data_IF_088661778809
#
_entry.id   IF_088661778809
#
_cell.length_a   1.000
_cell.length_b   1.000
_cell.length_c   1.000
_cell.angle_alpha   90.00
_cell.angle_beta   90.00
_cell.angle_gamma   90.00
#
_symmetry.space_group_name_H-M   'P 1'
#
loop_
_entity.id
_entity.type
_entity.pdbx_description
1 polymer ?
#
# COMPACT_ATOMS: atom_id res chain seq x y z
N UNK A 1 -51.29 -31.26 -20.13
CA UNK A 1 -51.34 -29.92 -19.68
C UNK A 1 -50.34 -29.26 -18.43
N UNK A 2 -50.80 -30.24 -17.09
CA UNK A 2 -50.36 -30.65 -15.84
C UNK A 2 -48.59 -30.97 -16.23
N UNK A 3 -48.16 -32.06 -16.86
CA UNK A 3 -46.76 -32.63 -17.15
C UNK A 3 -45.49 -31.67 -18.29
N UNK A 4 -46.60 -30.13 -18.78
CA UNK A 4 -45.97 -29.53 -19.81
C UNK A 4 -45.46 -28.10 -18.89
N UNK A 5 -46.70 -28.13 -17.62
CA UNK A 5 -45.87 -27.11 -16.50
C UNK A 5 -45.04 -27.70 -15.51
N UNK A 6 -44.55 -28.53 -15.26
CA UNK A 6 -43.92 -29.18 -14.44
C UNK A 6 -42.60 -29.24 -15.43
N UNK A 7 -42.39 -29.71 -16.42
CA UNK A 7 -41.18 -29.40 -17.68
C UNK A 7 -40.67 -28.05 -17.38
N UNK A 8 -41.65 -26.76 -16.93
CA UNK A 8 -41.22 -25.64 -17.56
C UNK A 8 -40.70 -25.07 -15.90
N UNK A 9 -40.80 -25.88 -15.29
CA UNK A 9 -40.33 -25.41 -13.45
C UNK A 9 -39.27 -25.83 -13.62
N UNK A 10 -39.37 -27.44 -14.00
CA UNK A 10 -37.78 -28.00 -13.63
C UNK A 10 -36.56 -27.14 -14.63
N UNK A 11 -37.35 -26.80 -15.80
CA UNK A 11 -36.04 -25.77 -16.74
C UNK A 11 -35.89 -24.92 -16.04
N UNK A 12 -37.15 -24.24 -15.21
CA UNK A 12 -36.73 -22.79 -14.66
C UNK A 12 -36.02 -22.60 -13.59
N UNK A 13 -35.79 -23.86 -12.55
CA UNK A 13 -34.77 -24.27 -11.83
C UNK A 13 -33.41 -24.82 -12.20
N UNK A 14 -33.62 -25.21 -12.94
CA UNK A 14 -31.92 -25.59 -13.54
C UNK A 14 -31.31 -24.60 -14.29
N UNK A 15 -32.06 -23.47 -14.84
CA UNK A 15 -31.43 -22.16 -15.45
C UNK A 15 -30.70 -21.23 -14.21
N UNK A 16 -31.69 -21.31 -13.17
CA UNK A 16 -31.88 -20.60 -11.76
C UNK A 16 -31.00 -21.44 -10.83
N UNK A 17 -30.24 -22.31 -11.05
CA UNK A 17 -29.12 -23.42 -10.39
C UNK A 17 -27.74 -22.44 -10.88
N UNK A 18 -27.81 -22.70 -12.10
CA UNK A 18 -26.63 -22.47 -13.58
C UNK A 18 -26.65 -20.62 -13.03
N UNK A 19 -27.04 -19.98 -12.95
CA UNK A 19 -26.60 -18.51 -12.14
C UNK A 19 -26.44 -18.01 -11.22
N UNK A 20 -26.56 -19.18 -10.17
CA UNK A 20 -26.39 -18.95 -8.80
C UNK A 20 -24.86 -20.45 -8.61
N UNK A 21 -24.44 -20.91 -9.59
CA UNK A 21 -22.71 -21.61 -9.28
C UNK A 21 -22.36 -20.78 -10.14
N UNK A 22 -22.73 -20.15 -11.11
CA UNK A 22 -21.47 -18.96 -12.50
C UNK A 22 -21.27 -17.56 -11.24
N UNK A 23 -22.34 -17.12 -10.31
CA UNK A 23 -22.20 -16.21 -9.09
C UNK A 23 -21.01 -16.36 -8.09
N UNK A 24 -21.23 -18.11 -7.73
CA UNK A 24 -20.45 -18.22 -6.77
C UNK A 24 -19.15 -18.49 -7.22
N UNK A 25 -18.60 -19.01 -8.55
CA UNK A 25 -17.75 -19.16 -9.95
C UNK A 25 -17.03 -17.85 -9.65
N UNK A 26 -17.79 -16.52 -10.56
CA UNK A 26 -17.63 -15.26 -10.65
C UNK A 26 -16.84 -14.71 -8.98
N UNK A 27 -17.50 -14.82 -7.38
CA UNK A 27 -17.59 -14.36 -6.38
C UNK A 27 -16.04 -15.27 -6.16
N UNK A 28 -15.44 -16.27 -6.36
CA UNK A 28 -14.58 -16.76 -5.95
C UNK A 28 -13.06 -16.53 -6.99
N UNK A 29 -13.56 -16.55 -8.23
CA UNK A 29 -12.37 -15.41 -9.37
C UNK A 29 -12.78 -14.38 -8.73
N UNK A 30 -13.29 -13.52 -8.03
CA UNK A 30 -12.94 -12.31 -7.64
C UNK A 30 -11.87 -12.45 -6.79
N UNK A 31 -12.26 -13.20 -5.97
CA UNK A 31 -10.90 -13.18 -4.55
C UNK A 31 -10.17 -13.83 -4.98
N UNK A 32 -10.05 -14.50 -6.25
CA UNK A 32 -8.72 -14.69 -6.67
C UNK A 32 -7.84 -14.02 -7.40
N UNK A 33 -8.56 -12.92 -8.55
CA UNK A 33 -8.12 -11.82 -8.82
C UNK A 33 -7.51 -10.90 -7.60
N UNK A 34 -7.83 -10.47 -6.29
CA UNK A 34 -7.73 -9.74 -5.56
C UNK A 34 -6.80 -10.58 -4.72
N UNK A 35 -6.27 -11.79 -5.10
CA UNK A 35 -5.17 -12.17 -4.41
C UNK A 35 -4.04 -12.38 -5.29
N UNK A 36 -4.24 -12.54 -6.53
CA UNK A 36 -3.10 -12.12 -7.91
C UNK A 36 -2.95 -10.74 -8.06
N UNK A 37 -3.60 -9.81 -7.75
CA UNK A 37 -3.99 -8.01 -7.58
C UNK A 37 -2.94 -7.80 -5.92
N UNK A 38 -2.40 -8.31 -5.62
CA UNK A 38 -1.50 -7.99 -4.67
C UNK A 38 -0.37 -7.06 -5.07
N UNK A 39 -1.08 -5.98 -6.16
CA UNK A 39 -0.51 -4.72 -6.71
C UNK A 39 -0.49 -4.19 -5.42
N UNK A 40 0.56 -4.01 -4.42
CA UNK A 40 0.72 -2.94 -3.43
C UNK A 40 1.84 -1.78 -3.83
N UNK A 41 0.77 -1.00 -4.53
CA UNK A 41 1.46 -0.21 -5.37
C UNK A 41 1.37 0.86 -3.85
N UNK A 42 2.19 0.93 -3.53
CA UNK A 42 2.54 2.46 -2.77
C UNK A 42 2.08 3.84 -3.70
N UNK A 43 1.75 4.61 -3.39
CA UNK A 43 1.91 6.06 -4.35
C UNK A 43 3.04 6.77 -3.50
N UNK A 44 4.07 6.99 -3.97
CA UNK A 44 4.94 7.77 -3.48
C UNK A 44 4.85 9.71 -3.66
N UNK A 45 4.92 10.54 -2.51
CA UNK A 45 4.98 11.78 -2.40
C UNK A 45 6.35 12.67 -1.86
N UNK A 46 7.13 13.12 -3.25
CA UNK A 46 8.37 13.97 -2.43
C UNK A 46 7.97 15.15 -1.68
N UNK A 47 8.41 15.49 -0.36
CA UNK A 47 8.03 16.79 0.19
C UNK A 47 9.40 17.59 0.79
N UNK A 48 9.36 18.29 -0.29
CA UNK A 48 10.89 18.86 -0.16
C UNK A 48 11.03 19.88 1.20
N UNK A 49 10.46 20.15 1.56
CA UNK A 49 10.45 20.57 3.18
C UNK A 49 11.85 19.56 4.03
N UNK A 50 12.76 20.63 4.44
CA UNK A 50 14.25 19.65 5.28
C UNK A 50 13.25 19.48 6.82
N UNK A 51 12.68 18.68 7.00
CA UNK A 51 12.47 17.89 8.65
C UNK A 51 13.95 17.06 9.31
N UNK A 52 13.59 16.75 10.33
CA UNK A 52 14.03 15.63 11.09
C UNK A 52 13.29 14.54 10.76
N UNK A 53 13.82 13.47 11.20
CA UNK A 53 13.13 11.69 10.81
C UNK A 53 11.89 11.91 11.10
N UNK A 54 11.86 12.20 12.52
CA UNK A 54 10.62 12.30 13.64
C UNK A 54 9.57 13.25 13.34
N UNK A 55 10.09 14.06 12.49
CA UNK A 55 9.12 15.24 12.49
C UNK A 55 8.10 15.23 10.84
N UNK A 56 9.24 14.58 10.10
CA UNK A 56 8.90 14.47 8.51
C UNK A 56 7.90 13.08 8.83
N UNK A 57 7.92 11.58 9.57
CA UNK A 57 6.94 10.95 9.51
C UNK A 57 5.47 11.56 10.14
N UNK A 58 5.97 12.89 10.92
CA UNK A 58 4.86 13.20 11.48
C UNK A 58 3.71 13.74 10.47
N UNK A 59 4.45 14.54 9.52
CA UNK A 59 4.25 15.30 8.48
C UNK A 59 3.16 14.14 7.47
N UNK A 60 3.93 12.93 7.37
CA UNK A 60 3.56 11.71 6.23
C UNK A 60 2.19 11.18 6.90
N UNK A 61 2.41 11.01 8.68
CA UNK A 61 1.11 10.51 8.78
C UNK A 61 -0.17 11.39 8.89
N UNK A 62 0.11 12.80 8.59
CA UNK A 62 -0.74 13.77 8.69
C UNK A 62 -1.74 14.28 7.23
N UNK A 63 -0.95 14.17 6.35
CA UNK A 63 -0.93 14.26 4.84
C UNK A 63 -1.16 12.68 4.24
N UNK A 64 -1.06 11.75 4.74
CA UNK A 64 -0.85 10.40 3.87
C UNK A 64 -0.64 8.97 4.62
N UNK A 65 0.04 8.21 4.49
CA UNK A 65 0.12 6.96 5.44
C UNK A 65 1.03 6.91 6.24
N UNK A 66 2.07 6.82 5.49
CA UNK A 66 3.57 7.15 6.86
C UNK A 66 4.76 7.42 5.75
N UNK A 67 5.93 7.43 6.54
CA UNK A 67 7.10 8.18 5.55
C UNK A 67 6.84 6.77 4.69
N UNK A 68 7.75 6.57 3.61
CA UNK A 68 7.94 5.61 2.59
C UNK A 68 8.03 4.78 2.89
N UNK A 69 7.38 3.49 2.25
CA UNK A 69 8.03 1.89 2.76
C UNK A 69 7.92 1.45 1.53
N UNK A 70 9.15 1.11 1.08
CA UNK A 70 9.41 -0.01 0.11
C UNK A 70 9.52 -0.88 -0.17
N UNK A 71 8.28 -2.43 -0.52
CA UNK A 71 8.24 -3.57 -0.55
C UNK A 71 9.39 -4.50 -1.55
N UNK A 72 9.60 -3.60 -2.39
CA UNK A 72 10.03 -4.09 -4.00
C UNK A 72 11.03 -3.02 -4.86
N UNK A 73 11.60 -3.81 -6.15
CA UNK A 73 11.85 -2.98 -7.13
C UNK A 73 11.19 -1.74 -7.80
N UNK A 74 9.77 -2.18 -7.56
CA UNK A 74 8.79 -1.14 -8.64
C UNK A 74 8.56 -0.30 -7.92
N UNK A 75 8.44 -0.39 -6.27
CA UNK A 75 8.11 0.59 -5.37
C UNK A 75 9.38 1.54 -5.17
N UNK A 76 10.91 1.13 -5.66
CA UNK A 76 12.06 1.70 -5.37
C UNK A 76 12.27 2.42 -6.42
N UNK A 77 11.97 2.17 -7.41
CA UNK A 77 11.91 2.57 -9.16
C UNK A 77 10.54 3.91 -8.56
N UNK A 78 9.84 3.76 -8.62
CA UNK A 78 8.44 4.56 -8.59
C UNK A 78 9.09 6.13 -7.64
N UNK A 79 9.35 5.53 -6.53
CA UNK A 79 9.78 6.51 -5.18
C UNK A 79 10.94 7.67 -6.01
N UNK A 80 12.25 6.95 -6.66
CA UNK A 80 12.88 7.71 -7.22
C UNK A 80 12.79 8.47 -8.27
N UNK A 81 11.64 7.68 -9.33
CA UNK A 81 10.77 8.59 -10.37
C UNK A 81 10.01 9.72 -9.42
N UNK A 82 9.26 9.82 -8.45
CA UNK A 82 8.95 11.23 -7.42
C UNK A 82 9.43 12.40 -7.40
N UNK A 83 11.62 12.16 -7.47
CA UNK A 83 12.02 13.30 -7.44
C UNK A 83 12.46 14.58 -8.32
N UNK A 84 12.90 15.28 -8.21
CA UNK A 84 13.11 16.35 -8.86
C UNK A 84 14.40 15.85 -9.26
N UNK A 85 14.44 16.23 -10.72
CA UNK A 85 15.20 15.67 -12.27
C UNK A 85 16.59 16.22 -11.59
N UNK A 86 17.61 15.47 -10.94
CA UNK A 86 19.09 15.72 -10.57
C UNK A 86 18.94 15.81 -9.59
N UNK A 87 17.94 15.23 -8.61
CA UNK A 87 18.33 15.63 -6.84
C UNK A 87 18.99 14.84 -6.59
N UNK A 88 20.18 15.30 -5.76
CA UNK A 88 21.20 14.47 -5.55
C UNK A 88 21.54 14.23 -3.88
N UNK A 89 20.61 15.27 -3.06
CA UNK A 89 20.58 15.04 -1.25
C UNK A 89 19.99 13.84 -1.42
N UNK A 90 20.11 13.36 0.10
CA UNK A 90 19.44 12.39 1.08
C UNK A 90 18.21 12.81 1.44
N UNK A 91 17.50 11.46 1.50
CA UNK A 91 15.78 11.78 1.21
C UNK A 91 15.16 10.49 2.61
N UNK A 92 14.29 11.28 3.32
CA UNK A 92 13.92 10.43 4.71
C UNK A 92 13.03 9.31 4.22
N UNK A 93 13.18 8.27 4.48
CA UNK A 93 11.73 6.99 4.40
C UNK A 93 11.61 6.03 5.93
N UNK A 94 10.71 6.01 5.57
CA UNK A 94 10.11 4.99 6.92
C UNK A 94 11.17 4.33 7.50
N UNK A 95 12.12 4.02 7.17
CA UNK A 95 12.78 2.58 7.81
C UNK A 95 13.56 3.52 9.07
N UNK A 96 13.76 2.56 10.26
CA UNK A 96 13.96 2.55 10.97
C UNK A 96 14.88 1.85 12.28
N UNK A 97 15.71 2.34 13.01
CA UNK A 97 15.35 1.02 14.33
C UNK A 97 15.35 2.20 15.76
N UNK A 98 15.03 1.37 16.75
CA UNK A 98 14.81 1.63 17.94
C UNK A 98 16.17 1.95 18.68
N UNK A 99 16.89 1.89 18.22
CA UNK A 99 18.60 1.92 19.06
C UNK A 99 19.10 0.84 18.12
N UNK A 100 20.75 1.14 18.61
CA UNK A 100 21.38 0.51 17.84
C UNK A 100 21.83 -1.06 17.76
N UNK A 101 21.45 -1.64 18.85
CA UNK A 101 20.36 -3.13 18.88
C UNK A 101 19.33 -3.81 18.35
N UNK A 102 18.60 -2.75 18.04
CA UNK A 102 17.24 -3.34 17.38
C UNK A 102 17.28 -3.62 15.82
N UNK A 103 16.96 -4.46 15.41
CA UNK A 103 16.12 -4.41 13.90
C UNK A 103 15.85 -3.42 13.27
N UNK A 104 15.84 -3.21 12.05
CA UNK A 104 15.46 -2.29 11.04
C UNK A 104 14.10 -2.52 11.11
N UNK A 105 13.64 -2.01 11.05
CA UNK A 105 11.87 -1.53 10.69
C UNK A 105 10.92 -0.75 10.33
N UNK A 106 10.39 -0.92 9.38
CA UNK A 106 9.16 -0.02 8.81
C UNK A 106 8.63 0.77 9.59
N UNK A 107 8.34 2.29 9.43
CA UNK A 107 7.55 3.27 10.68
C UNK A 107 6.33 2.65 10.62
N UNK A 108 5.67 2.59 9.21
CA UNK A 108 3.95 2.16 8.99
C UNK A 108 3.77 0.57 9.54
N UNK A 109 5.07 0.13 10.35
CA UNK A 109 4.65 -1.42 11.10
C UNK A 109 4.57 -2.76 9.70
N UNK A 110 4.72 -2.34 8.37
CA UNK A 110 4.91 -3.13 7.61
C UNK A 110 5.87 -4.08 7.70
N UNK A 111 5.33 -5.36 7.25
CA UNK A 111 7.01 -6.70 7.41
C UNK A 111 7.63 -6.74 5.88
N UNK A 112 7.70 -5.53 5.39
CA UNK A 112 8.64 -5.43 3.89
C UNK A 112 9.96 -6.23 4.28
N UNK A 113 10.33 -6.84 3.85
CA UNK A 113 11.99 -7.48 3.78
C UNK A 113 13.06 -7.00 3.30
N UNK A 114 12.18 -6.45 2.05
CA UNK A 114 13.48 -5.45 0.79
C UNK A 114 14.20 -4.23 1.45
N UNK A 115 15.05 -3.91 1.07
CA UNK A 115 16.22 -3.38 1.21
C UNK A 115 17.04 -3.37 -0.34
N UNK A 116 17.41 -1.98 -0.31
CA UNK A 116 18.65 -1.18 -1.09
C UNK A 116 19.44 -0.62 -0.65
N UNK A 117 20.04 -1.01 0.67
CA UNK A 117 21.63 -0.46 1.20
C UNK A 117 22.62 -0.21 0.81
N UNK A 118 23.20 0.41 0.51
CA UNK A 118 24.35 0.46 -0.23
C UNK A 118 25.18 0.16 0.08
N UNK A 119 26.92 0.04 -0.54
CA UNK A 119 28.34 -0.66 -0.13
C UNK A 119 28.74 -0.57 1.06
N UNK A 120 28.72 -1.29 1.77
CA UNK A 120 29.06 -1.38 3.35
C UNK A 120 27.79 -0.50 4.45
N UNK A 121 26.95 -0.39 3.86
CA UNK A 121 25.75 0.01 5.06
C UNK A 121 24.39 -1.52 5.13
N UNK A 122 23.96 -1.30 6.64
CA UNK A 122 24.07 -0.44 7.30
C UNK A 122 25.51 -0.16 8.03
N UNK A 123 26.05 1.28 7.97
CA UNK A 123 26.96 1.34 8.50
C UNK A 123 27.29 2.42 10.05
N UNK A 124 26.94 1.86 11.38
CA UNK A 124 26.90 2.37 12.33
C UNK A 124 27.85 3.64 13.22
N UNK A 125 28.24 4.58 12.59
CA UNK A 125 28.93 5.38 13.22
C UNK A 125 28.67 5.67 14.25
N UNK A 126 29.48 5.55 15.63
CA UNK A 126 29.19 5.61 17.01
C UNK A 126 27.99 5.15 17.52
N UNK A 127 26.92 4.32 16.91
CA UNK A 127 25.77 3.88 17.72
C UNK A 127 24.98 4.88 17.46
N UNK A 128 24.85 6.21 16.49
CA UNK A 128 23.28 7.56 16.64
C UNK A 128 22.79 7.31 15.28
N UNK A 129 23.44 6.56 14.09
CA UNK A 129 22.90 6.56 12.98
C UNK A 129 21.33 5.56 12.75
N UNK A 130 20.44 5.60 13.38
CA UNK A 130 19.26 5.25 13.29
C UNK A 130 18.12 4.79 12.28
N UNK A 131 18.20 5.71 11.54
CA UNK A 131 17.67 6.38 10.59
C UNK A 131 17.87 6.42 8.92
N UNK A 132 16.66 5.73 8.05
CA UNK A 132 17.38 5.24 6.76
C UNK A 132 16.94 6.68 5.77
N UNK A 133 18.09 6.68 4.66
CA UNK A 133 17.64 7.83 3.23
C UNK A 133 18.12 7.24 2.45
N UNK A 134 17.14 7.51 1.24
CA UNK A 134 17.75 7.69 0.13
C UNK A 134 18.78 8.20 -0.64
N UNK A 135 19.91 7.83 -1.04
CA UNK A 135 20.93 8.78 -1.90
C UNK A 135 20.16 8.11 -3.61
N UNK A 136 19.83 9.03 -4.40
CA UNK A 136 19.72 8.97 -5.43
C UNK A 136 20.96 8.41 -6.45
N UNK A 137 21.74 8.91 -5.89
CA UNK A 137 23.36 8.33 -7.07
C UNK A 137 23.60 7.26 -6.59
N UNK A 138 23.22 6.45 -5.28
CA UNK A 138 23.50 5.43 -4.76
C UNK A 138 22.52 4.39 -4.36
N UNK A 139 22.48 4.58 -3.16
CA UNK A 139 21.61 3.45 -2.26
C UNK A 139 21.02 3.94 -1.16
N UNK A 140 20.42 2.95 -0.42
CA UNK A 140 20.00 3.54 1.10
C UNK A 140 21.43 3.64 1.97
N UNK A 141 21.49 4.38 2.92
CA UNK A 141 22.21 4.76 4.31
C UNK A 141 21.32 5.43 5.20
N UNK A 142 22.07 4.90 6.37
CA UNK A 142 21.71 5.08 7.56
C UNK A 142 22.61 6.15 8.41
N UNK A 143 21.40 7.25 8.80
CA UNK A 143 22.20 8.57 8.93
C UNK A 143 21.67 8.81 10.23
N UNK A 144 21.87 10.04 11.49
CA UNK A 144 21.74 10.54 12.47
C UNK A 144 20.38 11.19 11.93
N UNK A 145 19.18 10.73 13.13
CA UNK A 145 17.74 10.87 12.92
C UNK A 145 17.45 12.49 12.89
N UNK A 146 18.47 13.36 13.58
CA UNK A 146 18.16 14.64 14.26
C UNK A 146 18.77 15.77 12.63
N UNK A 147 19.52 14.99 11.64
CA UNK A 147 19.92 16.09 10.87
C UNK A 147 18.01 16.29 10.10
N UNK A 148 18.45 17.16 9.14
CA UNK A 148 16.94 17.65 8.23
C UNK A 148 17.18 17.75 7.06
N UNK A 149 16.40 16.96 6.55
CA UNK A 149 16.22 16.72 5.34
C UNK A 149 15.19 16.38 4.43
N UNK A 150 14.70 16.23 2.81
CA UNK A 150 13.60 16.39 2.19
C UNK A 150 13.12 15.06 2.60
N UNK A 151 11.84 14.40 2.67
CA UNK A 151 11.30 13.32 2.55
C UNK A 151 10.16 12.94 1.92
N UNK A 152 9.86 11.76 1.48
CA UNK A 152 9.04 11.33 0.60
C UNK A 152 8.17 10.15 1.78
N UNK A 153 6.43 11.00 1.29
CA UNK A 153 5.54 9.82 2.01
C UNK A 153 5.00 9.17 1.31
N UNK A 154 4.28 8.36 1.70
CA UNK A 154 3.83 7.32 0.67
C UNK A 154 2.32 7.21 1.04
N UNK A 155 1.43 7.03 0.44
CA UNK A 155 -0.26 6.36 0.63
C UNK A 155 -0.31 4.46 -0.17
N UNK A 156 -0.44 3.72 0.92
CA UNK A 156 -1.38 2.70 0.72
C UNK A 156 -2.45 2.51 -0.10
N UNK A 157 -2.54 1.98 -1.56
CA UNK A 157 -3.88 1.76 -2.17
C UNK A 157 -4.85 0.76 -1.79
N UNK A 158 -4.44 -0.13 -0.73
CA UNK A 158 -5.79 -1.23 0.37
C UNK A 158 -6.25 0.42 0.86
N UNK A 159 -5.80 1.25 1.28
CA UNK A 159 -6.40 2.21 1.74
C UNK A 159 -7.20 3.35 1.37
N UNK A 160 -7.08 3.50 -0.14
CA UNK A 160 -7.72 4.28 -1.61
C UNK A 160 -8.74 3.62 -1.88
N UNK A 161 -8.99 2.15 -2.58
CA UNK A 161 -9.55 1.09 -2.41
C UNK A 161 -10.65 0.74 -1.05
N UNK A 162 -10.88 0.88 -0.09
CA UNK A 162 -11.61 0.79 0.99
C UNK A 162 -12.41 2.18 0.89
N UNK A 163 -11.71 3.24 0.81
CA UNK A 163 -12.64 4.71 0.91
C UNK A 163 -13.93 4.47 -0.30
N UNK A 164 -13.42 4.34 -1.72
CA UNK A 164 -13.90 4.37 -2.23
C UNK A 164 -15.23 2.97 -2.77
N UNK A 165 -14.76 1.64 -2.36
CA UNK A 165 -15.56 0.78 -1.29
C UNK A 165 -16.55 0.53 -0.86
N UNK A 166 -16.13 1.72 0.55
CA UNK A 166 -17.34 1.59 1.71
C UNK A 166 -18.01 2.77 0.78
N UNK A 167 -17.76 3.74 0.24
CA UNK A 167 -18.57 4.89 -0.65
C UNK A 167 -19.87 4.43 -1.76
N UNK A 168 -19.12 3.03 -2.60
CA UNK A 168 -20.33 2.65 -3.71
C UNK A 168 -20.80 0.98 -2.57
N UNK A 169 -20.67 1.09 -1.67
CA UNK A 169 -21.49 -0.30 -0.99
C UNK A 169 -22.49 0.55 -0.05
N UNK A 170 -21.90 1.50 0.46
CA UNK A 170 -23.25 2.66 1.21
C UNK A 170 -23.90 3.53 -0.07
N UNK A 171 -23.85 3.72 -0.91
CA UNK A 171 -24.52 4.11 -1.72
C UNK A 171 -25.92 2.60 -2.72
N UNK A 172 -24.97 1.11 -3.34
CA UNK A 172 -25.50 0.79 -3.29
C UNK A 172 -26.35 -0.24 -2.49
N UNK A 173 -26.36 -0.57 -1.22
CA UNK A 173 -26.91 -0.62 0.02
C UNK A 173 -28.38 0.47 0.40
N UNK A 174 -28.20 1.24 0.27
CA UNK A 174 -29.06 2.38 0.47
C UNK A 174 -29.99 2.21 -1.00
N UNK A 175 -29.76 2.21 -2.01
CA UNK A 175 -30.68 1.16 -3.58
C UNK A 175 -31.11 0.46 -3.07
N UNK A 176 -30.51 -1.09 -2.63
CA UNK A 176 -31.01 -2.38 -2.74
C UNK A 176 -31.98 -2.08 -1.73
N UNK A 177 -31.82 -1.13 -0.31
CA UNK A 177 -32.91 -1.28 0.60
C UNK A 177 -34.34 -0.95 -0.07
N UNK A 178 -34.14 -0.27 -1.00
CA UNK A 178 -35.53 0.26 -1.75
C UNK A 178 -35.93 -0.70 -2.60
N UNK A 179 -35.53 -1.69 -2.66
CA UNK A 179 -36.03 -2.72 -4.18
C UNK A 179 -36.64 -4.06 -3.03
N UNK A 180 -35.74 -4.44 -1.93
CA UNK A 180 -36.33 -5.59 -1.27
C UNK A 180 -37.49 -5.60 -0.32
N UNK A 181 -38.27 -4.40 0.03
CA UNK A 181 -39.21 -3.54 0.34
C UNK A 181 -40.66 -3.45 -0.36
N UNK A 182 -40.21 -3.97 -1.83
CA UNK A 182 -41.87 -3.96 -2.42
C UNK A 182 -42.11 -5.70 -3.13
#
# INVERSE_FOLDING_TARGET
>A
MRETLLREVDITLEKATQLCVAAETAKTQIKKMHKEDHNNSHVFYFIPDNMNWTSAQTYCRQHHTDLATVDDWTDYDELLNTLPKGFTEYIWIGLYQNNAAAPWVWSDSSKSTFSSWDVRQPYNYDGEQLCAAVCPAENWHNLECAIKYASVCYMGVFYILQFETLHFTVYQTAQLVNVCQA
#
